data_IF_079005444037
#
_entry.id   IF_079005444037
#
_cell.length_a   1.000
_cell.length_b   1.000
_cell.length_c   1.000
_cell.angle_alpha   90.00
_cell.angle_beta   90.00
_cell.angle_gamma   90.00
#
_symmetry.space_group_name_H-M   'P 1'
#
loop_
_entity.id
_entity.type
_entity.pdbx_description
1 polymer ?
#
# COMPACT_ATOMS: atom_id res chain seq x y z
N UNK A 1 -22.18 12.71 -48.25
CA UNK A 1 -23.42 13.63 -47.32
C UNK A 1 -24.11 12.45 -45.90
N UNK A 2 -22.90 13.43 -44.48
CA UNK A 2 -22.81 12.65 -43.54
C UNK A 2 -24.18 12.93 -42.27
N UNK A 3 -24.38 12.37 -41.69
CA UNK A 3 -24.86 12.55 -40.41
C UNK A 3 -24.87 11.42 -39.70
N UNK A 4 -23.83 11.24 -38.87
CA UNK A 4 -23.49 10.35 -37.54
C UNK A 4 -24.57 11.27 -36.33
N UNK A 5 -25.46 10.41 -35.87
CA UNK A 5 -25.67 11.38 -34.72
C UNK A 5 -25.41 10.07 -32.86
N UNK A 6 -24.12 10.59 -32.71
CA UNK A 6 -23.54 10.38 -31.27
C UNK A 6 -24.93 10.88 -30.26
N UNK A 7 -25.18 9.73 -29.60
CA UNK A 7 -26.03 9.66 -28.64
C UNK A 7 -25.14 9.73 -27.48
N UNK A 8 -24.63 10.75 -26.65
CA UNK A 8 -23.99 10.80 -25.23
C UNK A 8 -25.10 10.66 -24.07
N UNK A 9 -25.24 9.68 -23.31
CA UNK A 9 -25.71 9.95 -22.23
C UNK A 9 -25.14 9.75 -20.98
N UNK A 10 -25.03 10.72 -20.99
CA UNK A 10 -24.09 11.40 -19.28
C UNK A 10 -25.04 10.68 -18.27
N UNK A 11 -24.42 10.06 -17.59
CA UNK A 11 -25.03 9.57 -16.10
C UNK A 11 -24.65 8.48 -15.43
N UNK A 12 -23.41 8.24 -15.21
CA UNK A 12 -22.84 7.38 -14.17
C UNK A 12 -23.28 8.30 -12.75
N UNK A 13 -24.25 8.15 -12.24
CA UNK A 13 -24.47 8.06 -10.62
C UNK A 13 -23.05 6.92 -10.22
N UNK A 14 -22.00 7.13 -10.04
CA UNK A 14 -21.06 6.27 -9.15
C UNK A 14 -21.69 6.00 -7.94
N UNK A 15 -22.61 5.78 -7.38
CA UNK A 15 -22.77 5.06 -6.18
C UNK A 15 -22.52 3.84 -6.49
N UNK A 16 -21.02 3.32 -5.98
CA UNK A 16 -20.30 2.04 -6.01
C UNK A 16 -20.89 1.76 -4.90
N UNK A 17 -22.02 0.43 -5.58
CA UNK A 17 -22.56 -0.37 -4.62
C UNK A 17 -21.94 -1.12 -3.48
N UNK A 18 -22.21 -1.20 -2.11
CA UNK A 18 -21.65 -2.11 -1.18
C UNK A 18 -21.79 -3.92 -2.00
N UNK A 19 -22.52 -3.93 -2.59
CA UNK A 19 -22.50 -5.39 -3.73
C UNK A 19 -21.90 -5.44 -4.65
N UNK A 20 -21.24 -4.28 -5.41
CA UNK A 20 -20.09 -4.67 -6.09
C UNK A 20 -18.63 -4.61 -5.55
N UNK A 21 -18.74 -4.50 -3.95
CA UNK A 21 -17.53 -5.18 -3.17
C UNK A 21 -17.24 -6.72 -2.90
N UNK A 22 -18.42 -7.81 -2.96
CA UNK A 22 -18.67 -8.74 -2.75
C UNK A 22 -18.36 -9.94 -4.11
N UNK A 23 -18.16 -8.85 -5.25
CA UNK A 23 -17.96 -9.83 -6.57
C UNK A 23 -16.76 -9.76 -6.76
N UNK A 24 -15.77 -8.63 -6.72
CA UNK A 24 -14.55 -8.51 -6.29
C UNK A 24 -13.24 -9.75 -5.85
N UNK A 25 -13.74 -10.17 -4.57
CA UNK A 25 -13.86 -11.32 -3.70
C UNK A 25 -13.71 -12.70 -4.10
N UNK A 26 -14.96 -12.66 -5.10
CA UNK A 26 -14.91 -13.79 -5.64
C UNK A 26 -14.46 -14.57 -7.06
N UNK A 27 -13.16 -13.65 -7.59
CA UNK A 27 -12.46 -14.01 -8.05
C UNK A 27 -11.14 -14.05 -7.79
N UNK A 28 -10.84 -14.25 -6.60
CA UNK A 28 -9.49 -14.23 -6.13
C UNK A 28 -8.27 -15.65 -6.79
N UNK A 29 -8.60 -16.15 -7.67
CA UNK A 29 -7.81 -17.04 -8.69
C UNK A 29 -7.19 -16.83 -9.90
N UNK A 30 -6.51 -15.89 -9.55
CA UNK A 30 -5.18 -15.97 -10.51
C UNK A 30 -4.44 -14.79 -10.41
N UNK A 31 -3.06 -14.92 -9.95
CA UNK A 31 -1.99 -13.73 -9.43
C UNK A 31 -1.78 -13.66 -7.77
N UNK A 32 -2.24 -14.26 -6.60
CA UNK A 32 -1.47 -14.06 -5.16
C UNK A 32 -0.04 -14.35 -5.58
N UNK A 33 0.80 -13.58 -5.53
CA UNK A 33 1.90 -13.36 -5.33
C UNK A 33 2.64 -13.73 -3.99
N UNK A 34 3.50 -14.93 -4.16
CA UNK A 34 4.06 -15.19 -2.58
C UNK A 34 3.81 -14.72 -1.59
N UNK A 35 3.69 -13.62 -1.19
CA UNK A 35 3.04 -12.36 -0.38
C UNK A 35 1.40 -12.61 0.72
N UNK A 36 1.72 -13.29 1.53
CA UNK A 36 -0.06 -13.53 2.21
C UNK A 36 -0.14 -12.13 2.45
N UNK A 37 0.41 -11.00 2.57
CA UNK A 37 -0.02 -9.86 2.97
C UNK A 37 -0.50 -8.53 1.86
N UNK A 38 -0.12 -9.38 0.86
CA UNK A 38 -0.51 -8.91 -0.53
C UNK A 38 -2.01 -7.97 -0.64
N UNK A 39 -3.11 -8.03 0.17
CA UNK A 39 -4.12 -7.66 0.00
C UNK A 39 -3.83 -5.71 0.93
N UNK A 40 -3.16 -5.46 1.34
CA UNK A 40 -3.11 -4.22 2.68
C UNK A 40 -2.59 -3.22 1.70
N UNK A 41 -2.22 -3.33 0.27
CA UNK A 41 -1.64 -1.95 -0.75
C UNK A 41 -2.74 -1.64 -1.89
N UNK A 42 -3.43 -2.80 -1.80
CA UNK A 42 -4.81 -2.42 -2.58
C UNK A 42 -5.95 -2.09 -2.11
N UNK A 43 -6.49 -2.16 -0.39
CA UNK A 43 -7.25 -1.97 0.50
C UNK A 43 -6.45 -0.47 0.61
N UNK A 44 -5.60 0.08 0.75
CA UNK A 44 -5.11 1.53 1.30
C UNK A 44 -5.39 2.31 0.40
N UNK A 45 -5.03 2.08 -0.90
CA UNK A 45 -5.16 2.96 -2.36
C UNK A 45 -6.83 3.09 -1.82
N UNK A 46 -7.50 1.84 -2.12
CA UNK A 46 -9.04 2.02 -2.40
C UNK A 46 -9.96 3.15 -1.46
N UNK A 47 -9.33 3.13 -0.14
CA UNK A 47 -9.50 3.74 0.96
C UNK A 47 -9.65 5.20 1.30
N UNK A 48 -7.86 5.31 0.39
CA UNK A 48 -7.23 7.05 0.10
C UNK A 48 -8.20 7.08 -0.83
N UNK A 49 -8.45 6.60 -2.30
CA UNK A 49 -9.40 7.37 -3.04
C UNK A 49 -10.71 7.62 -2.64
N UNK A 50 -11.45 6.53 -1.69
CA UNK A 50 -12.63 6.89 -1.15
C UNK A 50 -12.62 8.07 -0.39
N UNK A 51 -11.84 8.54 0.43
CA UNK A 51 -11.84 9.39 1.24
C UNK A 51 -11.57 10.64 0.31
N UNK A 52 -10.48 10.88 -0.72
CA UNK A 52 -10.58 11.51 -1.36
C UNK A 52 -11.75 12.37 -2.60
N UNK A 53 -12.55 11.43 -2.52
CA UNK A 53 -13.87 11.03 -3.45
C UNK A 53 -15.14 11.78 -2.18
N UNK A 54 -15.60 11.24 -1.12
CA UNK A 54 -16.37 11.48 -0.30
C UNK A 54 -16.11 12.90 0.67
N UNK A 55 -15.01 12.65 1.25
CA UNK A 55 -14.60 13.70 2.23
C UNK A 55 -15.33 13.38 3.40
N UNK A 56 -16.31 11.97 4.06
CA UNK A 56 -16.86 11.92 5.10
C UNK A 56 -16.94 10.55 5.52
N UNK A 57 -15.86 10.06 5.22
CA UNK A 57 -15.58 8.22 5.72
C UNK A 57 -14.89 8.43 7.08
N UNK A 58 -15.65 7.35 7.61
CA UNK A 58 -15.60 7.29 9.10
C UNK A 58 -14.09 6.25 9.58
N UNK A 59 -13.47 6.59 10.71
CA UNK A 59 -12.76 5.34 10.77
C UNK A 59 -13.16 3.65 11.33
N UNK A 60 -14.30 4.30 11.70
CA UNK A 60 -15.34 2.89 11.83
C UNK A 60 -15.87 1.97 10.35
N UNK A 61 -15.83 2.53 9.69
CA UNK A 61 -16.11 1.66 7.96
C UNK A 61 -14.79 1.67 7.47
N UNK A 62 -13.52 2.12 7.63
CA UNK A 62 -12.19 1.30 7.25
C UNK A 62 -11.84 0.40 7.86
N UNK A 63 -12.13 0.32 9.61
CA UNK A 63 -12.27 -0.63 10.69
C UNK A 63 -12.50 -2.14 10.10
N UNK A 64 -14.20 -1.86 9.99
CA UNK A 64 -14.67 -2.87 8.84
C UNK A 64 -14.62 -3.57 7.77
N UNK A 65 -13.92 -2.34 6.98
CA UNK A 65 -13.84 -3.23 5.67
C UNK A 65 -12.32 -3.78 5.68
N UNK A 66 -11.71 -3.41 6.00
CA UNK A 66 -10.12 -4.08 6.51
C UNK A 66 -10.03 -5.63 7.55
N UNK A 67 -10.81 -5.41 8.36
CA UNK A 67 -11.12 -6.67 9.14
C UNK A 67 -11.83 -8.04 8.14
N UNK A 68 -12.65 -7.13 7.25
CA UNK A 68 -13.26 -8.49 6.18
C UNK A 68 -12.25 -8.80 5.24
N UNK A 69 -11.49 -7.74 4.95
CA UNK A 69 -10.20 -8.40 3.97
C UNK A 69 -9.33 -9.36 4.54
N UNK A 70 -9.22 -8.90 5.70
CA UNK A 70 -7.81 -9.86 6.63
C UNK A 70 -8.23 -10.99 6.61
N UNK A 71 -10.12 -11.37 6.86
CA UNK A 71 -10.55 -12.61 7.72
C UNK A 71 -10.73 -13.02 5.85
N UNK A 72 -10.88 -12.38 5.03
CA UNK A 72 -11.47 -13.20 3.85
C UNK A 72 -9.99 -13.96 3.08
N UNK A 73 -8.90 -13.05 3.31
CA UNK A 73 -7.55 -13.45 2.97
C UNK A 73 -7.07 -14.42 3.81
N UNK A 74 -7.45 -14.64 5.01
CA UNK A 74 -6.53 -15.41 6.30
C UNK A 74 -5.43 -14.59 6.64
N UNK A 75 -5.82 -13.33 6.63
CA UNK A 75 -4.00 -13.03 7.09
C UNK A 75 -4.50 -12.30 8.81
N UNK A 76 -3.28 -12.91 9.06
CA UNK A 76 -3.21 -12.75 10.79
C UNK A 76 -2.17 -11.65 10.94
N UNK A 77 -2.86 -10.41 11.52
CA UNK A 77 -1.77 -9.38 11.94
C UNK A 77 -1.86 -9.69 13.78
N UNK A 78 -0.12 -9.69 13.86
CA UNK A 78 -0.41 -9.29 15.15
C UNK A 78 -1.34 -8.92 16.51
N UNK A 79 -1.57 -9.14 17.53
CA UNK A 79 -2.47 -8.46 18.44
C UNK A 79 -3.85 -7.75 18.25
N UNK A 80 -4.30 -8.93 17.46
CA UNK A 80 -6.20 -8.61 17.49
C UNK A 80 -6.80 -8.50 18.78
N UNK A 81 -6.32 -8.37 20.19
CA UNK A 81 -6.95 -8.75 21.48
C UNK A 81 -6.19 -7.43 22.30
N UNK A 82 -5.03 -6.23 22.05
CA UNK A 82 -4.93 -4.98 23.01
C UNK A 82 -5.18 -3.79 22.19
N UNK A 83 -6.11 -3.02 22.68
CA UNK A 83 -6.69 -1.99 22.81
C UNK A 83 -5.54 -0.34 22.24
N UNK A 84 -4.81 -0.76 22.33
CA UNK A 84 -3.52 0.25 22.46
C UNK A 84 -3.12 0.99 21.98
N UNK A 85 -4.07 2.73 21.56
CA UNK A 85 -3.25 3.57 20.68
C UNK A 85 -1.80 3.59 20.94
N UNK A 86 -1.44 4.11 19.45
CA UNK A 86 -0.08 3.95 19.50
C UNK A 86 0.06 5.29 20.00
N UNK A 87 1.38 5.79 21.16
CA UNK A 87 1.98 7.08 21.82
C UNK A 87 1.99 8.42 21.48
N UNK A 88 2.67 8.15 19.82
CA UNK A 88 2.52 9.22 18.76
C UNK A 88 2.67 9.25 17.50
N UNK A 89 1.95 9.46 16.96
CA UNK A 89 1.56 9.87 15.30
C UNK A 89 3.06 10.52 14.63
N UNK A 90 3.50 10.18 14.30
CA UNK A 90 4.24 10.79 13.18
C UNK A 90 3.82 12.08 12.36
N UNK A 91 3.89 12.98 12.30
CA UNK A 91 3.52 14.23 11.72
C UNK A 91 4.29 13.75 10.11
N UNK A 92 3.39 13.25 9.24
CA UNK A 92 4.41 12.96 7.88
C UNK A 92 4.49 14.06 6.70
N UNK A 93 3.79 15.42 7.37
CA UNK A 93 4.45 16.59 6.99
C UNK A 93 6.33 16.75 7.24
N UNK A 94 6.91 16.04 7.96
CA UNK A 94 8.28 16.48 8.09
C UNK A 94 8.71 15.33 8.62
N UNK A 95 8.01 14.78 7.21
CA UNK A 95 9.35 12.95 6.81
C UNK A 95 10.41 13.27 6.42
N UNK A 96 11.58 13.05 6.80
CA UNK A 96 12.98 12.64 6.15
C UNK A 96 13.30 11.08 6.33
N UNK A 97 14.77 11.02 5.89
CA UNK A 97 15.44 9.94 5.74
C UNK A 97 15.74 9.81 7.37
N UNK A 98 15.67 10.71 8.46
CA UNK A 98 16.53 10.87 9.78
C UNK A 98 15.00 10.10 10.61
N UNK A 99 13.76 10.53 10.05
CA UNK A 99 12.40 9.91 10.59
C UNK A 99 12.31 8.32 10.19
N UNK A 100 12.59 8.57 8.89
CA UNK A 100 12.89 6.73 8.53
C UNK A 100 13.28 5.66 9.36
N UNK A 101 15.18 6.31 9.76
CA UNK A 101 15.99 5.43 10.17
C UNK A 101 15.62 5.23 11.71
N UNK A 102 14.94 6.42 12.50
CA UNK A 102 14.51 6.41 13.79
C UNK A 102 13.28 5.60 14.25
N UNK A 103 12.48 5.51 12.98
CA UNK A 103 11.43 4.70 13.28
C UNK A 103 12.02 3.30 13.23
N UNK A 104 12.48 2.76 12.48
CA UNK A 104 13.29 1.62 11.99
C UNK A 104 13.85 0.73 13.37
N UNK A 105 14.87 2.11 13.48
CA UNK A 105 15.89 1.75 14.97
C UNK A 105 14.86 1.22 16.48
N UNK A 106 13.73 2.30 16.80
CA UNK A 106 12.83 2.00 17.37
C UNK A 106 11.62 0.90 17.74
N UNK A 107 11.77 0.44 16.63
CA UNK A 107 10.50 -0.74 16.44
C UNK A 107 10.83 -1.73 17.04
N UNK A 108 9.95 -2.78 17.30
CA UNK A 108 9.84 -4.17 17.78
C UNK A 108 10.62 -5.26 17.00
N UNK A 109 11.23 -4.75 15.48
CA UNK A 109 11.78 -5.70 14.71
C UNK A 109 13.13 -6.59 15.39
N UNK A 110 13.27 -7.49 14.54
CA UNK A 110 14.37 -7.78 15.31
C UNK A 110 16.04 -6.89 14.48
N UNK A 111 16.68 -7.20 14.29
CA UNK A 111 18.20 -6.35 13.79
C UNK A 111 18.23 -6.95 12.52
N UNK A 112 18.31 -8.12 12.22
CA UNK A 112 18.41 -8.56 10.87
C UNK A 112 17.12 -7.82 9.95
N UNK A 113 15.83 -7.84 10.48
CA UNK A 113 15.02 -7.40 9.71
C UNK A 113 15.19 -5.69 9.30
N UNK A 114 15.27 -5.04 10.76
CA UNK A 114 15.95 -3.35 10.82
C UNK A 114 16.48 -3.27 9.68
N UNK A 115 17.80 -4.24 9.72
CA UNK A 115 18.69 -3.87 8.59
C UNK A 115 18.27 -3.98 7.14
N UNK A 116 17.75 -4.84 7.02
CA UNK A 116 17.43 -5.45 5.61
C UNK A 116 15.82 -4.46 5.30
N UNK A 117 15.03 -3.81 6.15
CA UNK A 117 14.30 -2.90 5.81
C UNK A 117 14.68 -1.65 5.60
N UNK A 118 16.01 -1.17 6.21
CA UNK A 118 16.62 0.05 5.96
C UNK A 118 17.00 0.09 4.58
N UNK A 119 17.99 -1.11 4.37
CA UNK A 119 18.81 -1.14 2.80
C UNK A 119 17.78 -1.46 1.96
N UNK A 120 16.76 -2.23 2.37
CA UNK A 120 15.68 -2.15 0.85
C UNK A 120 15.22 -0.61 0.44
N UNK A 121 14.59 -0.07 1.85
CA UNK A 121 14.00 1.68 1.46
C UNK A 121 15.14 2.94 0.88
N UNK A 122 16.23 2.55 1.57
CA UNK A 122 17.55 3.41 0.65
C UNK A 122 17.76 3.04 -0.56
N UNK A 123 17.55 1.70 -1.32
CA UNK A 123 17.56 1.07 -2.44
C UNK A 123 16.35 1.52 -2.80
N UNK A 124 15.25 2.01 -2.79
CA UNK A 124 14.14 2.47 -3.44
C UNK A 124 14.13 3.73 -3.12
N UNK A 125 14.45 4.40 -2.25
CA UNK A 125 14.94 5.58 -2.41
C UNK A 125 16.08 6.47 -3.69
N UNK A 126 16.90 5.83 -3.46
CA UNK A 126 18.02 6.05 -4.33
C UNK A 126 17.72 5.67 -5.90
N UNK A 127 16.79 5.11 -5.94
CA UNK A 127 16.14 4.32 -7.20
C UNK A 127 15.71 5.85 -7.97
N UNK A 128 16.74 5.79 -9.02
CA UNK A 128 16.93 7.50 -10.12
C UNK A 128 16.59 6.54 -11.16
N UNK A 129 15.77 5.87 -12.01
CA UNK A 129 15.60 5.18 -13.16
C UNK A 129 14.32 5.53 -13.55
N UNK A 130 14.59 5.09 -15.34
CA UNK A 130 12.88 5.27 -15.73
C UNK A 130 12.10 3.88 -15.69
N UNK A 131 12.47 2.54 -15.37
CA UNK A 131 12.21 1.50 -15.42
C UNK A 131 11.54 0.84 -14.12
N UNK A 132 10.26 1.06 -14.61
CA UNK A 132 9.18 0.09 -13.47
C UNK A 132 9.05 -1.22 -12.93
N UNK A 133 9.55 -1.69 -14.17
CA UNK A 133 9.61 -3.39 -14.50
C UNK A 133 10.58 -3.83 -13.34
N UNK A 134 12.34 -2.95 -13.48
CA UNK A 134 13.12 -3.35 -12.45
C UNK A 134 12.72 -3.11 -10.96
N UNK A 135 11.97 -1.97 -10.95
CA UNK A 135 11.86 -1.69 -9.00
C UNK A 135 10.85 -2.76 -8.69
N UNK A 136 9.73 -3.13 -9.35
CA UNK A 136 8.98 -4.05 -9.29
C UNK A 136 9.41 -5.67 -9.27
N UNK A 137 10.46 -5.89 -9.88
CA UNK A 137 11.31 -7.22 -10.04
C UNK A 137 12.08 -7.50 -8.99
N UNK A 138 12.97 -6.08 -7.96
CA UNK A 138 13.82 -6.03 -6.98
C UNK A 138 12.83 -6.04 -5.49
N UNK A 139 11.23 -5.61 -5.54
CA UNK A 139 10.42 -5.78 -5.03
C UNK A 139 10.06 -7.21 -4.69
N UNK A 140 9.59 -7.60 -5.86
CA UNK A 140 8.95 -9.94 -5.71
C UNK A 140 10.19 -10.47 -5.23
N UNK A 141 11.66 -10.31 -5.59
CA UNK A 141 13.13 -10.52 -5.32
C UNK A 141 13.25 -10.23 -3.55
N UNK A 142 12.88 -9.70 -3.06
CA UNK A 142 13.02 -8.99 -1.49
C UNK A 142 11.89 -9.81 -1.04
N UNK A 143 10.45 -10.01 -0.93
CA UNK A 143 8.86 -10.67 -0.95
C UNK A 143 9.83 -11.95 -0.85
N UNK A 144 10.23 -12.30 -1.82
CA UNK A 144 10.62 -13.95 -1.89
C UNK A 144 11.70 -14.13 -0.84
N UNK A 145 12.88 -13.40 -0.60
CA UNK A 145 13.83 -13.78 0.33
C UNK A 145 13.45 -13.37 1.43
N UNK A 146 12.55 -12.28 2.13
CA UNK A 146 11.91 -11.91 3.02
C UNK A 146 10.45 -13.67 3.79
N UNK A 147 10.19 -14.29 2.24
CA UNK A 147 9.37 -15.11 3.04
C UNK A 147 10.11 -16.48 3.19
N UNK A 148 11.68 -16.67 2.69
CA UNK A 148 12.49 -17.41 3.14
C UNK A 148 13.64 -17.96 4.27
N UNK A 149 13.40 -16.26 4.87
CA UNK A 149 14.37 -15.87 5.80
C UNK A 149 13.95 -16.62 7.20
N UNK A 150 14.79 -17.62 7.46
CA UNK A 150 14.73 -18.12 8.59
C UNK A 150 15.10 -17.77 10.18
N UNK A 151 15.70 -16.53 9.85
CA UNK A 151 16.06 -15.70 11.00
C UNK A 151 15.00 -14.51 11.62
N UNK A 152 13.62 -14.49 10.62
CA UNK A 152 12.75 -13.64 10.63
C UNK A 152 11.69 -14.14 11.26
N UNK A 153 11.19 -13.38 12.17
CA UNK A 153 9.81 -13.86 13.01
C UNK A 153 8.29 -13.83 12.17
N UNK A 154 7.41 -14.10 12.54
CA UNK A 154 6.06 -13.89 12.23
C UNK A 154 5.75 -12.08 11.81
N UNK A 155 6.18 -11.39 12.68
CA UNK A 155 5.84 -10.00 12.94
C UNK A 155 6.74 -9.39 12.13
N UNK A 156 8.52 -9.29 11.97
CA UNK A 156 8.68 -8.89 10.94
C UNK A 156 8.52 -9.37 9.67
N UNK A 157 8.11 -10.74 9.18
CA UNK A 157 7.69 -11.12 7.70
C UNK A 157 6.48 -10.12 7.58
N UNK A 158 5.66 -10.31 8.37
CA UNK A 158 4.24 -8.92 8.62
C UNK A 158 4.87 -7.70 7.85
N UNK A 159 5.25 -7.03 8.91
CA UNK A 159 6.05 -5.86 8.31
C UNK A 159 6.39 -5.60 6.90
N UNK A 160 7.23 -6.42 6.79
CA UNK A 160 8.12 -5.99 5.56
C UNK A 160 7.09 -6.48 4.44
N UNK A 161 6.43 -7.60 4.75
CA UNK A 161 5.47 -7.62 3.34
C UNK A 161 4.14 -7.08 3.19
N UNK A 162 3.74 -6.20 4.16
CA UNK A 162 2.70 -5.46 4.40
C UNK A 162 3.79 -3.82 3.44
N UNK A 163 4.52 -3.81 4.37
CA UNK A 163 5.06 -2.62 3.46
C UNK A 163 5.73 -2.51 1.92
N UNK A 164 5.86 -3.93 1.48
CA UNK A 164 6.22 -3.89 -0.14
C UNK A 164 4.40 -3.89 -0.52
N UNK A 165 3.84 -4.55 0.17
CA UNK A 165 2.32 -4.24 -0.41
C UNK A 165 2.16 -3.12 -0.71
N UNK A 166 1.95 -2.54 0.65
CA UNK A 166 1.96 -0.98 0.13
C UNK A 166 2.83 -0.38 -0.82
N UNK A 167 4.24 -0.39 -1.06
CA UNK A 167 5.31 0.05 -2.50
C UNK A 167 4.50 -0.29 -3.43
N UNK A 168 3.84 -1.54 -3.63
CA UNK A 168 3.73 -2.19 -5.04
C UNK A 168 1.87 -1.20 -5.28
N UNK A 169 1.75 -0.69 -4.75
CA UNK A 169 0.55 0.28 -5.05
C UNK A 169 0.96 1.38 -4.50
N UNK A 170 1.88 1.58 -4.63
CA UNK A 170 2.43 3.24 -4.81
C UNK A 170 1.76 4.08 -5.19
N UNK A 171 1.44 5.65 -5.45
CA UNK A 171 1.14 6.43 -6.58
C UNK A 171 2.21 6.42 -8.29
N UNK A 172 3.53 5.93 -7.87
CA UNK A 172 4.30 5.68 -8.70
C UNK A 172 4.13 4.18 -9.39
N UNK A 173 3.73 3.27 -8.78
CA UNK A 173 3.23 2.50 -9.41
C UNK A 173 1.76 2.36 -10.26
N UNK A 174 1.13 3.49 -9.58
CA UNK A 174 -0.35 3.83 -10.45
C UNK A 174 -0.02 4.54 -11.20
N UNK A 175 0.52 5.49 -11.75
CA UNK A 175 1.35 6.01 -12.74
C UNK A 175 1.56 5.17 -13.82
N UNK A 176 2.72 4.56 -13.53
CA UNK A 176 3.50 3.86 -14.23
C UNK A 176 2.15 2.77 -15.12
N UNK A 177 1.33 2.29 -14.76
CA UNK A 177 -0.02 1.40 -15.25
C UNK A 177 -0.20 1.82 -16.20
N UNK A 178 -1.17 3.64 -15.53
CA UNK A 178 -1.51 4.32 -16.56
C UNK A 178 -1.11 4.58 -17.84
N UNK A 179 0.33 5.10 -17.54
CA UNK A 179 1.02 5.39 -18.98
C UNK A 179 0.85 3.95 -19.97
N UNK A 180 1.41 2.90 -18.77
CA UNK A 180 1.09 1.21 -19.92
C UNK A 180 -0.01 1.57 -20.76
N UNK A 181 -1.12 1.38 -20.13
CA UNK A 181 -2.29 1.61 -20.63
C UNK A 181 -2.68 2.55 -21.71
N UNK A 182 -2.39 3.49 -22.19
CA UNK A 182 -2.07 4.41 -23.19
C UNK A 182 -1.20 4.11 -24.42
N UNK A 183 -0.83 3.29 -25.18
CA UNK A 183 -0.12 2.58 -26.26
C UNK A 183 0.07 3.98 -26.97
N UNK A 184 0.30 4.99 -26.64
CA UNK A 184 1.30 5.97 -27.57
C UNK A 184 2.95 5.80 -26.61
N UNK A 185 3.37 5.54 -28.13
CA UNK A 185 5.19 5.50 -28.28
C UNK A 185 6.19 6.20 -27.69
N UNK A 186 5.01 7.69 -28.15
CA UNK A 186 5.95 8.74 -28.18
C UNK A 186 5.54 9.23 -26.55
N UNK A 187 5.26 8.58 -25.89
CA UNK A 187 5.08 9.37 -24.04
C UNK A 187 5.49 8.36 -23.30
N UNK A 188 6.46 7.49 -23.81
CA UNK A 188 7.12 6.22 -22.40
C UNK A 188 8.23 6.73 -21.78
N UNK A 189 8.42 8.04 -22.06
CA UNK A 189 9.72 8.67 -21.16
C UNK A 189 9.28 9.03 -19.54
N UNK A 190 8.03 8.84 -19.40
CA UNK A 190 7.78 9.48 -18.16
C UNK A 190 7.03 8.11 -17.06
N UNK A 191 7.82 7.06 -17.03
CA UNK A 191 7.38 5.59 -16.55
C UNK A 191 8.54 5.63 -14.60
N UNK A 192 8.52 6.70 -14.55
CA UNK A 192 9.25 7.09 -13.60
C UNK A 192 8.76 6.68 -12.10
N UNK A 193 8.97 5.66 -11.59
CA UNK A 193 8.46 5.39 -10.19
C UNK A 193 9.56 5.85 -9.41
N UNK A 194 8.61 6.95 -9.07
CA UNK A 194 8.85 8.13 -7.86
C UNK A 194 8.13 7.50 -6.63
N UNK A 195 8.94 7.50 -5.24
CA UNK A 195 8.13 7.24 -4.29
C UNK A 195 9.11 7.90 -3.17
N UNK A 196 7.55 8.99 -2.83
CA UNK A 196 8.40 10.01 -1.86
C UNK A 196 9.36 9.42 -0.56
N UNK A 197 9.88 10.16 0.24
CA UNK A 197 10.38 9.48 2.00
C UNK A 197 9.11 9.97 2.73
N UNK A 198 8.31 11.15 2.23
CA UNK A 198 6.81 11.09 2.94
C UNK A 198 6.21 9.75 2.85
N UNK A 199 6.13 9.17 1.59
CA UNK A 199 5.08 8.22 1.21
C UNK A 199 5.54 6.72 2.10
N UNK A 200 7.11 6.43 2.01
CA UNK A 200 7.56 5.30 2.93
C UNK A 200 7.52 5.77 4.34
N UNK A 201 7.61 6.86 4.92
CA UNK A 201 7.06 7.02 5.98
C UNK A 201 5.81 6.31 6.28
N UNK A 202 4.82 6.62 5.91
CA UNK A 202 3.41 6.52 5.61
C UNK A 202 3.39 5.11 5.63
N UNK A 203 4.01 4.23 5.12
CA UNK A 203 3.87 2.64 4.70
C UNK A 203 4.66 2.18 5.47
N UNK A 204 5.82 2.63 5.74
CA UNK A 204 6.29 2.01 7.33
C UNK A 204 5.48 2.03 8.58
N UNK A 205 4.68 3.09 9.17
CA UNK A 205 4.12 3.20 10.06
C UNK A 205 3.37 1.88 10.08
N UNK A 206 2.57 1.87 8.79
CA UNK A 206 1.44 1.40 8.73
C UNK A 206 1.59 -0.01 8.69
N UNK A 207 2.83 -0.57 7.99
CA UNK A 207 3.03 -2.15 8.29
C UNK A 207 3.79 -2.10 9.98
N UNK A 208 4.14 -1.09 10.33
CA UNK A 208 4.61 -1.42 11.91
C UNK A 208 3.47 -1.39 12.76
N UNK A 209 2.20 -1.38 12.74
CA UNK A 209 1.16 -1.28 13.60
C UNK A 209 0.91 -2.76 13.93
N UNK A 210 0.68 -3.30 15.15
CA UNK A 210 0.41 -4.44 16.23
C UNK A 210 -0.94 -4.37 16.16
N UNK A 211 -1.41 -4.04 15.93
CA UNK A 211 -3.12 -4.37 15.28
C UNK A 211 -3.88 -3.51 14.11
N UNK A 212 -5.07 -3.79 14.25
CA UNK A 212 -5.42 -3.42 13.35
C UNK A 212 -6.18 -2.55 13.46
N UNK A 213 -6.70 -1.38 14.48
CA UNK A 213 -6.99 -0.58 14.90
C UNK A 213 -5.62 0.57 14.78
N UNK A 214 -4.46 0.07 14.81
CA UNK A 214 -3.35 0.93 14.32
C UNK A 214 -3.47 1.05 13.37
N UNK A 215 -3.34 -0.06 12.73
CA UNK A 215 -3.08 0.17 11.33
C UNK A 215 -4.23 0.93 10.40
N UNK A 216 -5.77 0.48 11.07
CA UNK A 216 -6.58 1.70 10.26
C UNK A 216 -6.38 3.33 10.79
N UNK A 217 -5.76 3.38 12.18
CA UNK A 217 -5.64 4.65 12.34
C UNK A 217 -4.38 5.23 11.57
N UNK A 218 -3.39 4.61 11.60
CA UNK A 218 -2.00 5.36 10.50
C UNK A 218 -2.72 5.47 9.32
N UNK A 219 -3.65 4.46 8.70
CA UNK A 219 -4.36 4.63 7.37
C UNK A 219 -4.89 5.98 7.16
N UNK A 220 -5.92 5.94 8.28
CA UNK A 220 -6.80 7.05 8.33
C UNK A 220 -6.10 8.47 8.57
N UNK A 221 -5.24 8.66 9.13
CA UNK A 221 -4.26 10.09 9.38
C UNK A 221 -3.10 10.28 8.29
N UNK A 222 -3.02 9.11 7.58
CA UNK A 222 -2.41 9.80 6.25
C UNK A 222 -3.29 10.28 5.33
N UNK A 223 -4.51 9.66 5.38
CA UNK A 223 -5.75 10.73 4.36
C UNK A 223 -6.04 11.70 4.59
N UNK A 224 -5.62 12.50 5.38
CA UNK A 224 -5.62 14.11 6.40
C UNK A 224 -4.41 15.06 5.58
N UNK A 225 -3.48 14.24 5.31
CA UNK A 225 -2.32 15.17 5.65
C UNK A 225 -0.73 14.66 4.79
N UNK A 226 -1.42 13.88 3.26
CA UNK A 226 -0.61 13.82 1.86
C UNK A 226 -0.99 15.42 1.19
#
# INVERSE_FOLDING_TARGET
MALFIIGCSTSNDLTIGLEDLETDAINAEETFGANPFEQIGPFYQRMRTTYNLQNNMKLKDIYNQLNQTLLAYNIEVKGSNNDSMPNEIPSYFLADETTLLSIIENSALNETAKTSLYEFMQDLLNYNGDNYDFVLAQVYKYESETINNKYLTSYDRQVILSFTSLVKNSHGYQNALAHQANEDEDELEDQDWDISVGETVVYLDISLSESIQEMVQAMYESFKGL
#
